data_IF_426290575459
#
_entry.id   IF_426290575459
#
_cell.length_a   1.000
_cell.length_b   1.000
_cell.length_c   1.000
_cell.angle_alpha   90.00
_cell.angle_beta   90.00
_cell.angle_gamma   90.00
#
_symmetry.space_group_name_H-M   'P 1'
#
loop_
_entity.id
_entity.type
_entity.pdbx_description
1 polymer ?
#
# COMPACT_ATOMS: atom_id res chain seq x y z
N UNK A 1 -14.00 -9.32 -24.21
CA UNK A 1 -13.37 -7.92 -24.90
C UNK A 1 -12.12 -8.46 -23.59
N UNK A 2 -11.18 -9.63 -23.56
CA UNK A 2 -10.19 -9.90 -22.73
C UNK A 2 -9.01 -10.23 -23.44
N UNK A 3 -8.41 -10.50 -24.96
CA UNK A 3 -7.41 -10.96 -25.18
C UNK A 3 -6.38 -10.06 -24.67
N UNK A 4 -6.48 -8.28 -24.13
CA UNK A 4 -5.00 -8.17 -23.82
C UNK A 4 -4.59 -8.94 -22.33
N UNK A 5 -5.66 -9.08 -21.93
CA UNK A 5 -5.37 -10.22 -20.08
C UNK A 5 -4.86 -11.09 -20.38
N UNK A 6 -5.11 -12.36 -21.61
CA UNK A 6 -4.48 -13.23 -21.86
C UNK A 6 -3.44 -12.91 -22.57
N UNK A 7 -2.82 -12.18 -23.54
CA UNK A 7 -1.43 -11.49 -23.84
C UNK A 7 -0.57 -11.74 -22.99
N UNK A 8 -0.95 -11.09 -21.70
CA UNK A 8 -0.44 -10.24 -20.46
C UNK A 8 0.02 -12.28 -19.68
N UNK A 9 -1.10 -12.70 -19.90
CA UNK A 9 -0.93 -14.34 -19.13
C UNK A 9 0.28 -14.75 -20.01
N UNK A 10 -0.02 -15.00 -21.28
CA UNK A 10 0.54 -16.12 -22.05
C UNK A 10 2.39 -15.39 -21.73
N UNK A 11 2.59 -14.41 -21.58
CA UNK A 11 4.21 -13.49 -21.26
C UNK A 11 4.72 -14.61 -19.91
N UNK A 12 3.80 -15.29 -18.87
CA UNK A 12 4.55 -15.64 -17.55
C UNK A 12 4.79 -17.04 -18.04
N UNK A 13 4.24 -17.72 -19.36
CA UNK A 13 4.44 -19.29 -19.79
C UNK A 13 5.89 -19.21 -20.71
N UNK A 14 6.69 -18.01 -20.89
CA UNK A 14 7.35 -17.55 -22.08
C UNK A 14 8.67 -18.23 -21.08
N UNK A 15 9.91 -18.92 -22.14
CA UNK A 15 10.95 -19.36 -21.31
C UNK A 15 11.92 -18.47 -20.41
N UNK A 16 11.86 -17.06 -21.37
CA UNK A 16 12.47 -15.74 -20.70
C UNK A 16 10.56 -14.93 -20.75
N UNK A 17 10.32 -14.84 -19.44
CA UNK A 17 9.73 -13.95 -19.14
C UNK A 17 10.18 -12.29 -18.55
N UNK A 18 9.55 -11.18 -19.23
CA UNK A 18 9.81 -9.78 -18.84
C UNK A 18 9.83 -9.64 -17.34
N UNK A 19 10.72 -9.45 -16.65
CA UNK A 19 11.03 -9.54 -15.13
C UNK A 19 11.10 -7.81 -14.91
N UNK A 20 10.35 -7.17 -14.00
CA UNK A 20 10.82 -5.65 -13.84
C UNK A 20 11.15 -5.88 -11.77
N UNK A 21 12.25 -5.40 -12.47
CA UNK A 21 13.14 -5.65 -11.06
C UNK A 21 13.12 -4.43 -10.05
N UNK A 22 12.84 -4.08 -8.64
CA UNK A 22 13.10 -3.26 -7.83
C UNK A 22 14.55 -2.97 -7.79
N UNK A 23 14.81 -2.11 -8.01
CA UNK A 23 16.18 -1.33 -7.69
C UNK A 23 16.95 -1.01 -6.27
N UNK A 24 15.79 -1.07 -5.39
CA UNK A 24 15.75 -0.83 -4.16
C UNK A 24 16.00 -2.18 -3.24
N UNK A 25 15.48 -3.30 -3.48
CA UNK A 25 15.59 -4.40 -2.58
C UNK A 25 15.83 -5.60 -3.72
N UNK A 26 16.05 -5.70 -5.10
CA UNK A 26 16.06 -6.60 -5.57
C UNK A 26 14.98 -7.51 -5.89
N UNK A 27 14.20 -6.92 -5.70
CA UNK A 27 12.47 -8.18 -6.15
C UNK A 27 12.60 -7.97 -7.24
N UNK A 28 12.16 -9.21 -8.12
CA UNK A 28 11.63 -9.30 -9.17
C UNK A 28 10.01 -9.43 -9.35
N UNK A 29 9.48 -8.60 -10.25
CA UNK A 29 7.74 -9.19 -11.03
C UNK A 29 7.97 -9.42 -12.02
N UNK A 30 6.57 -9.70 -12.57
CA UNK A 30 6.44 -10.39 -13.44
C UNK A 30 5.56 -9.20 -14.58
N UNK A 31 5.05 -8.51 -13.55
CA UNK A 31 4.30 -6.85 -14.23
C UNK A 31 4.71 -5.97 -13.86
N UNK A 32 4.34 -4.87 -14.85
CA UNK A 32 4.81 -3.16 -14.17
C UNK A 32 4.07 -3.11 -13.18
N UNK A 33 2.83 -3.06 -12.92
CA UNK A 33 1.61 -2.52 -12.13
C UNK A 33 2.43 -2.99 -10.67
N UNK A 34 2.86 -3.79 -10.80
CA UNK A 34 3.33 -4.92 -9.39
C UNK A 34 4.58 -4.56 -8.87
N UNK A 35 5.61 -4.25 -9.97
CA UNK A 35 6.69 -3.10 -9.66
C UNK A 35 6.58 -1.83 -9.41
N UNK A 36 5.55 -1.30 -9.83
CA UNK A 36 5.32 0.28 -9.39
C UNK A 36 4.33 0.35 -7.95
N UNK A 37 3.67 -0.30 -8.05
CA UNK A 37 3.05 -0.73 -6.49
C UNK A 37 3.53 -0.71 -5.47
N UNK A 38 4.85 -2.05 -5.78
CA UNK A 38 5.70 -2.48 -4.68
C UNK A 38 6.45 -1.11 -4.67
N UNK A 39 7.12 -0.25 -5.53
CA UNK A 39 8.02 0.72 -4.98
C UNK A 39 7.28 1.37 -4.03
N UNK A 40 6.34 2.28 -4.27
CA UNK A 40 5.68 2.80 -3.17
C UNK A 40 5.47 2.17 -1.70
N UNK A 41 5.81 0.81 -1.54
CA UNK A 41 6.05 0.69 -0.33
C UNK A 41 7.71 0.92 -0.04
N UNK A 42 8.44 1.27 -0.66
CA UNK A 42 9.73 1.46 -0.52
C UNK A 42 10.11 3.20 -0.07
N UNK A 43 8.87 3.81 -0.23
CA UNK A 43 8.49 5.30 0.17
C UNK A 43 7.90 5.09 1.11
N UNK A 44 8.76 5.39 2.56
CA UNK A 44 8.12 5.33 3.95
C UNK A 44 7.09 6.69 4.06
N UNK A 45 6.60 7.36 3.11
CA UNK A 45 5.40 8.34 3.22
C UNK A 45 4.42 8.46 2.03
N UNK A 46 3.54 7.65 2.33
CA UNK A 46 2.46 7.61 2.06
C UNK A 46 1.78 9.15 3.24
N UNK A 47 1.28 9.90 3.51
CA UNK A 47 0.91 10.83 4.84
C UNK A 47 -0.59 10.03 5.11
N UNK A 48 0.35 9.07 6.07
CA UNK A 48 -0.41 8.57 6.86
C UNK A 48 -1.33 8.97 8.24
N UNK A 49 -2.41 9.34 8.37
CA UNK A 49 -2.71 10.21 9.29
C UNK A 49 -2.03 9.62 10.57
N UNK A 50 -1.26 11.05 11.12
CA UNK A 50 -0.97 10.29 12.40
C UNK A 50 -1.68 10.81 13.19
N UNK A 51 -1.72 10.10 14.72
CA UNK A 51 -2.45 10.75 15.53
C UNK A 51 -1.95 11.22 16.23
N UNK A 52 -2.28 12.77 16.89
CA UNK A 52 -1.25 14.04 17.49
C UNK A 52 -1.32 13.46 18.02
N UNK A 53 -1.55 12.46 19.06
CA UNK A 53 -1.61 11.88 20.79
C UNK A 53 -0.36 10.51 20.77
N UNK A 54 -0.42 10.36 19.99
CA UNK A 54 0.27 9.08 19.66
C UNK A 54 0.51 8.69 18.67
N UNK A 55 2.06 7.78 18.38
CA UNK A 55 2.67 7.52 17.53
C UNK A 55 2.13 6.46 16.21
N UNK A 56 0.59 6.42 16.22
CA UNK A 56 -0.26 5.41 15.49
C UNK A 56 -0.16 6.81 13.84
N UNK A 57 -0.14 5.19 13.40
CA UNK A 57 -0.52 5.82 11.83
C UNK A 57 -1.51 5.47 11.13
N UNK A 58 -2.32 5.87 10.76
CA UNK A 58 -3.48 5.26 9.76
C UNK A 58 -3.66 5.99 8.32
N UNK A 59 -4.10 4.83 7.75
CA UNK A 59 -4.41 5.10 5.95
C UNK A 59 -5.28 5.99 5.49
N UNK A 60 -6.68 6.21 6.31
CA UNK A 60 -7.24 7.39 5.74
C UNK A 60 -7.68 8.20 7.61
N UNK A 61 -8.09 9.53 7.00
CA UNK A 61 -8.83 10.80 8.08
C UNK A 61 -9.84 9.97 8.91
N UNK A 62 -10.99 9.21 8.86
CA UNK A 62 -11.53 8.75 9.55
C UNK A 62 -11.24 7.71 10.08
N UNK A 63 -10.22 6.75 9.84
CA UNK A 63 -9.48 5.91 10.54
C UNK A 63 -9.04 6.72 11.91
N UNK A 64 -8.37 7.74 11.61
CA UNK A 64 -7.45 8.42 12.90
C UNK A 64 -8.80 8.66 13.86
N UNK A 65 -9.25 9.70 13.04
CA UNK A 65 -10.45 10.48 14.06
C UNK A 65 -11.28 9.42 14.90
N UNK A 66 -11.82 8.29 14.18
CA UNK A 66 -12.28 7.19 15.21
C UNK A 66 -11.39 6.49 16.28
N UNK A 67 -10.33 6.35 15.63
CA UNK A 67 -8.90 6.04 17.20
C UNK A 67 -9.21 6.83 18.33
N UNK A 68 -9.03 8.59 16.97
CA UNK A 68 -9.04 9.28 18.63
C UNK A 68 -10.11 9.76 19.44
N UNK A 69 -11.41 9.50 19.00
CA UNK A 69 -12.58 9.76 19.54
C UNK A 69 -12.86 8.45 20.62
N UNK A 70 -12.27 7.11 20.06
CA UNK A 70 -11.96 6.01 21.56
C UNK A 70 -11.30 5.87 22.39
N UNK A 71 -10.09 6.10 21.38
CA UNK A 71 -8.87 5.94 22.50
C UNK A 71 -8.50 6.96 23.60
N UNK A 72 -8.70 8.16 22.77
CA UNK A 72 -8.36 9.14 23.40
C UNK A 72 -8.67 10.38 23.61
N UNK A 73 -10.65 9.71 23.64
CA UNK A 73 -11.12 10.77 24.25
C UNK A 73 -11.40 10.95 25.34
N UNK A 74 -10.85 12.29 26.20
CA UNK A 74 -11.34 12.24 27.47
C UNK A 74 -12.07 13.64 27.04
N UNK A 75 -13.34 13.00 27.20
CA UNK A 75 -14.37 13.47 27.98
C UNK A 75 -14.41 13.25 29.10
N UNK A 76 -14.82 13.47 30.01
CA UNK A 76 -15.11 12.42 30.90
C UNK A 76 -16.58 12.47 30.71
N UNK A 77 -17.38 11.49 30.57
CA UNK A 77 -18.27 10.73 30.55
C UNK A 77 -19.41 11.37 31.50
N UNK A 78 -20.30 12.31 30.94
CA UNK A 78 -20.85 12.95 31.96
C UNK A 78 -21.77 11.82 32.80
N UNK A 79 -21.77 11.63 33.99
CA UNK A 79 -22.64 10.53 35.17
C UNK A 79 -23.87 11.11 35.41
#
# INVERSE_FOLDING_TARGET
MHKLTLALHARSHAEHPVRYDCGVCGKSFTHYSNRHRHMLSHREARPYYKCDICDKNFTTAQGRNAHVSHVHSNVPRPQ
#
